data_IF_045902211310
#
_entry.id   IF_045902211310
#
_cell.length_a   1.000
_cell.length_b   1.000
_cell.length_c   1.000
_cell.angle_alpha   90.00
_cell.angle_beta   90.00
_cell.angle_gamma   90.00
#
_symmetry.space_group_name_H-M   'P 1'
#
loop_
_entity.id
_entity.type
_entity.pdbx_description
1 polymer ?
#
# COMPACT_ATOMS: atom_id res chain seq x y z
N UNK A 1 3.47 15.10 2.41
CA UNK A 1 2.56 16.30 2.78
C UNK A 1 1.28 16.87 1.82
N UNK A 2 1.68 17.77 1.48
CA UNK A 2 1.16 18.29 0.31
C UNK A 2 -0.11 17.54 -0.62
N UNK A 3 0.54 17.00 -1.36
CA UNK A 3 -0.36 15.79 -2.32
C UNK A 3 -1.31 14.44 -1.60
N UNK A 4 -0.75 13.92 -0.77
CA UNK A 4 -1.90 12.85 0.09
C UNK A 4 -2.60 13.36 1.01
N UNK A 5 -1.81 14.47 1.79
CA UNK A 5 -2.59 14.83 3.27
C UNK A 5 -3.52 16.53 3.09
N UNK A 6 -2.61 16.91 2.10
CA UNK A 6 -3.25 18.54 2.05
C UNK A 6 -3.17 19.52 2.77
N UNK A 7 -1.66 18.91 3.29
CA UNK A 7 -1.12 20.12 4.99
C UNK A 7 -0.50 20.77 4.06
N UNK A 8 0.04 21.92 5.41
CA UNK A 8 1.71 22.60 4.98
C UNK A 8 2.84 21.81 4.76
N UNK A 9 3.03 22.53 3.76
CA UNK A 9 4.44 21.60 3.28
C UNK A 9 5.62 22.60 2.76
N UNK A 10 6.79 22.36 2.76
CA UNK A 10 8.02 22.94 2.42
C UNK A 10 8.35 23.11 1.36
N UNK A 11 7.65 22.80 0.27
CA UNK A 11 7.87 22.55 -1.37
C UNK A 11 8.30 24.13 -1.81
N UNK A 12 9.32 24.53 -2.09
CA UNK A 12 9.57 25.74 -2.25
C UNK A 12 10.01 25.71 -4.00
N UNK A 13 10.28 24.91 -4.76
CA UNK A 13 10.46 24.61 -6.31
C UNK A 13 8.89 24.84 -7.13
N UNK A 14 9.14 25.50 -8.35
CA UNK A 14 8.11 25.32 -9.09
C UNK A 14 7.61 24.10 -9.67
N UNK A 15 6.58 23.24 -10.12
CA UNK A 15 6.30 22.29 -11.18
C UNK A 15 6.86 22.05 -12.16
N UNK A 16 7.01 21.30 -12.98
CA UNK A 16 6.93 21.05 -14.36
C UNK A 16 6.17 22.15 -15.17
N UNK A 17 4.96 22.36 -14.80
CA UNK A 17 4.16 23.44 -15.64
C UNK A 17 4.75 24.64 -15.43
N UNK A 18 5.06 25.18 -13.95
CA UNK A 18 5.45 26.25 -13.54
C UNK A 18 7.30 26.89 -14.71
N UNK A 19 7.96 25.30 -14.50
CA UNK A 19 9.47 25.52 -15.57
C UNK A 19 8.66 25.48 -17.20
N UNK A 20 7.85 25.44 -17.72
CA UNK A 20 7.64 25.34 -19.32
C UNK A 20 8.51 23.66 -19.90
N UNK A 21 8.50 22.97 -18.72
CA UNK A 21 8.83 21.98 -19.20
C UNK A 21 8.36 20.90 -19.73
N UNK A 22 8.81 19.58 -20.63
CA UNK A 22 8.14 18.96 -21.19
C UNK A 22 7.14 17.81 -20.23
N UNK A 23 6.38 17.85 -20.70
CA UNK A 23 4.54 17.35 -20.15
C UNK A 23 4.94 16.09 -20.57
N UNK A 24 4.06 15.38 -19.81
CA UNK A 24 4.06 13.69 -19.87
C UNK A 24 3.51 13.07 -21.66
N UNK A 25 3.47 12.06 -22.02
CA UNK A 25 2.80 11.78 -23.35
C UNK A 25 1.62 11.15 -22.53
N UNK A 26 1.71 9.99 -21.70
CA UNK A 26 1.28 9.02 -21.28
C UNK A 26 0.58 9.00 -20.35
N UNK A 27 0.21 10.40 -19.53
CA UNK A 27 -0.70 10.73 -18.38
C UNK A 27 -1.04 12.24 -18.60
N UNK A 28 -2.40 11.95 -17.98
CA UNK A 28 -3.12 13.22 -17.90
C UNK A 28 -2.09 14.44 -17.10
N UNK A 29 -1.76 15.60 -17.75
CA UNK A 29 -1.39 16.65 -16.52
C UNK A 29 -2.55 17.59 -16.32
N UNK A 30 -2.26 18.02 -15.06
CA UNK A 30 -3.01 18.60 -14.23
C UNK A 30 -2.38 19.95 -14.05
N UNK A 31 -2.61 21.56 -14.52
CA UNK A 31 -2.01 22.62 -14.32
C UNK A 31 -2.01 23.08 -12.37
N UNK A 32 -3.28 22.62 -11.90
CA UNK A 32 -3.00 22.42 -10.28
C UNK A 32 -2.99 20.68 -9.83
N UNK A 33 -1.83 20.24 -9.59
CA UNK A 33 -2.24 18.94 -8.87
C UNK A 33 -2.72 19.03 -7.83
N UNK A 34 -3.79 17.56 -8.17
CA UNK A 34 -4.54 17.58 -6.79
C UNK A 34 -3.67 17.26 -5.63
N UNK A 35 -4.64 18.12 -4.04
CA UNK A 35 -3.76 18.18 -3.39
C UNK A 35 -4.52 17.22 -2.18
N UNK A 36 -4.42 16.89 -0.85
CA UNK A 36 -5.19 15.98 0.25
C UNK A 36 -5.78 14.66 -0.45
N UNK A 37 -5.28 14.00 -0.71
CA UNK A 37 -6.06 12.53 -2.03
C UNK A 37 -6.51 11.68 -0.94
N UNK A 38 -5.73 11.61 0.19
CA UNK A 38 -6.27 10.50 1.44
C UNK A 38 -7.91 10.98 2.34
N UNK A 39 -8.73 10.13 1.72
CA UNK A 39 -10.03 10.61 2.76
C UNK A 39 -9.92 10.47 4.39
N UNK A 40 -9.39 9.54 4.69
CA UNK A 40 -8.79 8.43 5.70
C UNK A 40 -7.00 8.35 6.10
N UNK A 41 -6.57 8.63 6.73
CA UNK A 41 -5.38 8.09 7.59
C UNK A 41 -5.51 7.86 9.04
N UNK A 42 -4.74 6.16 8.92
CA UNK A 42 -5.19 5.42 10.28
C UNK A 42 -4.13 4.49 10.09
N UNK A 43 -3.14 5.23 11.64
CA UNK A 43 -1.80 4.72 12.19
C UNK A 43 -2.06 3.88 13.30
N UNK A 44 -1.34 2.89 13.47
CA UNK A 44 -1.01 2.18 14.64
C UNK A 44 0.24 1.86 15.25
N UNK A 45 0.80 3.03 16.41
CA UNK A 45 1.89 3.22 17.00
C UNK A 45 1.58 2.48 18.46
N UNK A 46 2.61 2.33 19.00
CA UNK A 46 3.10 2.00 20.60
C UNK A 46 3.15 3.51 21.05
N UNK A 47 3.81 4.43 20.04
CA UNK A 47 4.30 5.68 20.27
C UNK A 47 3.66 6.82 19.76
N UNK A 48 3.33 7.78 19.89
CA UNK A 48 3.50 9.15 19.34
C UNK A 48 4.51 9.48 17.93
N UNK A 49 4.45 8.93 17.52
CA UNK A 49 5.44 9.07 15.96
C UNK A 49 4.71 10.31 15.10
N UNK A 50 5.81 10.74 14.37
CA UNK A 50 5.25 12.11 13.74
C UNK A 50 3.91 11.68 12.66
N UNK A 51 4.82 10.25 12.33
CA UNK A 51 3.11 9.54 11.61
C UNK A 51 2.17 9.84 12.08
N UNK A 52 1.60 9.58 13.58
CA UNK A 52 0.79 9.48 14.36
C UNK A 52 -0.16 10.86 14.08
N UNK A 53 0.93 11.75 14.77
CA UNK A 53 0.51 13.80 15.04
C UNK A 53 -0.15 14.12 13.44
N UNK A 54 0.22 13.25 12.41
CA UNK A 54 -0.30 14.01 11.36
C UNK A 54 -1.88 12.79 10.74
N UNK A 55 -1.91 12.37 11.51
CA UNK A 55 -3.02 10.87 11.27
C UNK A 55 -4.34 11.44 11.52
N UNK A 56 -5.65 11.29 11.17
CA UNK A 56 -6.40 11.06 11.34
C UNK A 56 -7.18 10.51 12.63
N UNK A 57 -7.09 9.22 12.64
CA UNK A 57 -7.18 7.91 13.78
C UNK A 57 -6.08 7.52 14.11
N UNK A 58 -5.65 7.56 15.59
CA UNK A 58 -3.84 6.72 16.23
C UNK A 58 -4.67 5.48 16.72
N UNK A 59 -4.36 4.14 16.46
CA UNK A 59 -4.83 3.18 17.13
C UNK A 59 -3.67 2.79 18.14
N UNK A 60 -3.62 2.35 19.49
CA UNK A 60 -2.57 1.98 20.67
C UNK A 60 -2.55 0.34 19.92
N UNK A 61 -1.26 0.33 19.69
CA UNK A 61 -0.69 -1.09 19.13
C UNK A 61 0.06 -1.51 20.37
N UNK A 62 0.24 -2.62 20.86
CA UNK A 62 1.16 -3.77 21.98
C UNK A 62 2.81 -3.25 21.26
N UNK A 63 3.59 -2.76 22.10
CA UNK A 63 4.90 -3.13 22.41
C UNK A 63 5.77 -4.77 21.95
N UNK A 64 6.84 -4.64 21.32
CA UNK A 64 7.38 -5.90 20.97
C UNK A 64 7.42 -6.98 22.57
N UNK A 65 7.09 -6.62 23.79
CA UNK A 65 7.26 -7.34 24.75
C UNK A 65 5.95 -7.63 25.41
N UNK A 66 4.67 -7.28 24.28
CA UNK A 66 3.79 -7.20 25.51
C UNK A 66 2.70 -8.18 23.76
N UNK A 67 2.90 -8.90 22.97
CA UNK A 67 2.73 -9.52 21.76
C UNK A 67 3.85 -10.30 21.53
N UNK A 68 2.88 -12.29 20.69
CA UNK A 68 3.47 -12.83 20.72
C UNK A 68 3.25 -12.88 19.25
N UNK A 69 5.26 -13.46 18.81
CA UNK A 69 5.33 -13.28 16.26
C UNK A 69 6.98 -14.00 16.64
N UNK A 70 7.16 -13.73 15.43
CA UNK A 70 8.46 -14.06 14.71
C UNK A 70 9.29 -13.66 13.91
N UNK A 71 10.68 -13.49 14.11
CA UNK A 71 11.66 -12.58 13.75
C UNK A 71 12.60 -13.28 13.63
N UNK A 72 12.93 -12.97 12.03
CA UNK A 72 14.14 -13.31 10.88
C UNK A 72 15.04 -12.35 10.94
N UNK A 73 16.49 -12.50 10.60
CA UNK A 73 16.94 -11.85 9.57
C UNK A 73 18.03 -12.33 8.54
N UNK A 74 18.60 -11.83 7.73
CA UNK A 74 19.91 -11.94 6.61
C UNK A 74 20.96 -12.41 7.46
N UNK A 75 20.60 -11.63 8.68
CA UNK A 75 22.80 -11.70 9.42
C UNK A 75 22.87 -12.84 9.94
N UNK A 76 21.73 -13.73 10.26
CA UNK A 76 21.98 -15.45 10.78
C UNK A 76 20.58 -16.36 10.42
N UNK A 77 21.33 -17.84 10.36
CA UNK A 77 19.83 -18.58 9.86
C UNK A 77 19.17 -18.89 11.21
N UNK A 78 19.06 -17.82 12.51
CA UNK A 78 17.84 -18.76 13.30
C UNK A 78 16.41 -17.68 12.90
N UNK A 79 15.51 -18.48 13.89
CA UNK A 79 14.15 -17.92 13.74
C UNK A 79 14.06 -18.03 15.62
N UNK A 80 13.58 -16.58 15.94
CA UNK A 80 13.15 -16.67 17.35
C UNK A 80 12.10 -16.06 17.73
N UNK A 81 11.07 -16.13 18.64
CA UNK A 81 9.42 -15.33 19.12
C UNK A 81 9.87 -14.35 19.54
N UNK A 82 9.00 -13.18 19.21
CA UNK A 82 8.44 -12.38 20.44
C UNK A 82 7.47 -12.95 21.10
N UNK A 83 7.80 -12.82 23.02
CA UNK A 83 6.75 -13.77 23.62
C UNK A 83 6.36 -12.14 24.51
N UNK A 84 4.78 -12.51 24.76
CA UNK A 84 4.36 -11.32 25.73
C UNK A 84 4.72 -11.60 27.42
N UNK A 85 5.62 -10.71 27.84
CA UNK A 85 6.25 -10.92 28.82
C UNK A 85 4.99 -10.25 30.17
N UNK A 86 4.31 -9.27 29.54
CA UNK A 86 2.71 -9.15 29.84
C UNK A 86 1.97 -9.15 29.22
N UNK A 87 0.88 -8.57 30.06
CA UNK A 87 -0.49 -8.29 28.62
C UNK A 87 -0.30 -6.67 28.31
N UNK A 88 -0.77 -6.41 26.94
CA UNK A 88 -0.93 -5.08 26.51
C UNK A 88 -1.14 -3.77 27.34
N UNK A 89 -0.20 -3.41 27.49
CA UNK A 89 -0.47 -2.20 29.02
C UNK A 89 -1.38 -1.18 28.23
N UNK A 90 -2.90 -0.96 29.38
CA UNK A 90 -3.75 -0.24 29.15
C UNK A 90 -4.95 -0.48 28.34
N UNK A 91 -5.12 0.31 27.01
CA UNK A 91 -6.31 -0.11 25.92
C UNK A 91 -5.63 -0.70 24.58
N UNK A 92 -3.82 -0.78 24.81
CA UNK A 92 -3.06 -1.21 23.45
C UNK A 92 -3.50 -2.96 23.03
N UNK A 93 -3.17 -3.44 21.57
CA UNK A 93 -3.84 -4.44 21.47
C UNK A 93 -2.49 -4.89 20.24
N UNK A 94 -2.41 -6.10 20.16
CA UNK A 94 -1.59 -6.07 18.88
C UNK A 94 -1.82 -5.92 18.06
N UNK A 95 -0.96 -5.70 16.93
CA UNK A 95 -1.68 -5.60 15.61
C UNK A 95 -2.25 -6.55 14.78
N UNK A 96 -2.42 -8.26 14.96
CA UNK A 96 -3.48 -8.83 14.74
C UNK A 96 -4.80 -8.55 15.54
N UNK A 97 -4.86 -8.30 16.96
CA UNK A 97 -6.23 -8.35 17.27
C UNK A 97 -6.84 -7.02 17.05
N UNK A 98 -5.72 -5.80 16.61
CA UNK A 98 -6.17 -4.92 16.26
C UNK A 98 -7.38 -4.96 14.79
N UNK A 99 -6.61 -5.79 14.08
CA UNK A 99 -6.85 -5.77 11.84
C UNK A 99 -7.77 -6.91 12.39
N UNK A 100 -8.10 -7.97 13.16
CA UNK A 100 -9.36 -8.72 13.55
C UNK A 100 -10.55 -8.18 13.83
N UNK A 101 -10.15 -7.10 14.73
CA UNK A 101 -11.18 -6.92 15.51
C UNK A 101 -11.76 -5.55 14.05
N UNK A 102 -11.55 -4.83 13.34
CA UNK A 102 -11.49 -4.06 12.50
C UNK A 102 -12.18 -5.46 11.13
N UNK A 103 -11.58 -6.39 10.97
CA UNK A 103 -12.31 -6.85 9.99
C UNK A 103 -13.81 -7.80 10.50
N UNK A 104 -13.80 -7.88 11.85
CA UNK A 104 -14.85 -8.64 12.46
C UNK A 104 -15.94 -7.37 12.34
N UNK A 105 -15.59 -6.07 12.75
CA UNK A 105 -16.67 -4.77 12.26
C UNK A 105 -17.10 -4.40 10.75
N UNK A 106 -15.90 -4.28 10.08
CA UNK A 106 -16.41 -4.62 8.21
C UNK A 106 -17.53 -5.52 8.22
N UNK A 107 -17.09 -6.49 8.29
CA UNK A 107 -18.13 -7.62 8.36
C UNK A 107 -19.27 -7.65 8.57
N UNK A 108 -19.63 -6.86 9.72
CA UNK A 108 -20.81 -6.54 10.44
C UNK A 108 -21.52 -5.04 9.20
N UNK A 109 -20.82 -4.35 8.76
CA UNK A 109 -20.91 -3.02 7.93
C UNK A 109 -21.05 -3.58 6.75
N UNK A 110 -20.22 -4.61 6.37
CA UNK A 110 -20.31 -4.40 4.56
C UNK A 110 -21.11 -4.86 3.76
N UNK A 111 -22.44 -5.52 4.80
CA UNK A 111 -23.85 -6.13 4.14
C UNK A 111 -24.75 -5.04 3.42
N UNK A 112 -24.61 -3.68 4.17
CA UNK A 112 -25.12 -2.42 4.10
C UNK A 112 -24.86 -2.42 2.13
N UNK A 113 -23.29 -2.20 1.94
CA UNK A 113 -23.21 -2.05 0.89
C UNK A 113 -22.63 -3.21 -0.34
N UNK A 114 -22.11 -3.82 0.23
CA UNK A 114 -20.78 -5.40 -0.36
C UNK A 114 -21.79 -6.73 -0.10
N UNK A 115 -21.83 -7.58 -0.68
CA UNK A 115 -22.14 -9.19 -1.04
C UNK A 115 -20.92 -9.78 -0.97
N UNK A 116 -21.45 -10.88 -2.22
CA UNK A 116 -20.75 -11.86 -2.97
C UNK A 116 -20.23 -11.07 -4.08
N UNK A 117 -18.76 -10.76 -4.11
CA UNK A 117 -18.34 -10.05 -5.18
C UNK A 117 -17.40 -11.08 -6.41
N UNK A 118 -17.67 -10.54 -7.58
CA UNK A 118 -16.73 -10.58 -8.41
C UNK A 118 -15.98 -9.81 -8.72
N UNK A 119 -14.35 -9.66 -8.26
CA UNK A 119 -13.21 -8.85 -8.69
C UNK A 119 -12.78 -9.05 -9.79
N UNK A 120 -12.00 -8.02 -10.27
CA UNK A 120 -11.08 -8.55 -12.04
C UNK A 120 -9.62 -7.74 -11.27
N UNK A 121 -8.61 -8.85 -11.24
CA UNK A 121 -7.42 -8.43 -10.75
C UNK A 121 -6.55 -8.63 -11.66
N UNK A 122 -5.71 -7.55 -12.13
CA UNK A 122 -4.56 -7.40 -12.83
C UNK A 122 -3.02 -7.86 -11.69
N UNK A 123 -2.72 -9.18 -12.66
CA UNK A 123 -1.54 -9.58 -11.79
C UNK A 123 -0.13 -9.45 -12.83
N UNK A 124 1.00 -9.00 -12.33
CA UNK A 124 1.91 -8.73 -13.34
C UNK A 124 2.56 -10.03 -13.40
N UNK A 125 3.44 -9.91 -14.58
CA UNK A 125 4.47 -11.39 -15.21
C UNK A 125 5.25 -11.53 -13.77
N UNK A 126 5.03 -13.01 -13.28
CA UNK A 126 6.11 -13.34 -12.05
C UNK A 126 7.24 -13.55 -12.68
N UNK A 127 8.82 -13.64 -11.68
CA UNK A 127 9.30 -14.36 -11.82
C UNK A 127 9.13 -15.56 -10.71
N UNK A 128 9.64 -16.94 -11.38
CA UNK A 128 10.04 -17.87 -10.86
C UNK A 128 8.30 -18.46 -11.40
N UNK A 129 7.90 -18.03 -12.12
CA UNK A 129 6.94 -18.69 -12.71
C UNK A 129 7.12 -19.10 -14.84
N UNK A 130 6.16 -19.87 -15.08
CA UNK A 130 6.31 -20.10 -16.35
C UNK A 130 5.81 -18.85 -17.29
N UNK A 131 5.45 -17.44 -16.65
CA UNK A 131 5.03 -16.55 -17.82
C UNK A 131 6.27 -15.33 -17.54
N UNK A 132 7.43 -16.08 -16.90
CA UNK A 132 9.13 -15.40 -16.75
C UNK A 132 9.31 -15.13 -18.04
N UNK A 133 9.02 -15.96 -19.13
CA UNK A 133 9.42 -16.29 -20.12
C UNK A 133 8.65 -15.56 -21.31
N UNK A 134 8.23 -14.01 -20.95
CA UNK A 134 7.52 -13.77 -21.58
C UNK A 134 7.69 -13.02 -23.25
N UNK A 135 8.85 -11.81 -23.54
CA UNK A 135 9.29 -11.33 -24.15
C UNK A 135 10.71 -11.36 -24.39
N UNK A 136 11.01 -12.45 -25.09
CA UNK A 136 12.90 -12.72 -24.74
C UNK A 136 13.70 -11.74 -25.86
N UNK A 137 13.66 -11.58 -26.94
CA UNK A 137 14.30 -11.14 -27.65
C UNK A 137 14.48 -9.50 -27.67
N UNK A 138 13.05 -8.83 -27.90
CA UNK A 138 12.83 -7.49 -27.88
C UNK A 138 11.54 -6.94 -26.86
N UNK A 139 11.77 -5.60 -26.93
CA UNK A 139 10.37 -4.68 -25.77
C UNK A 139 9.49 -4.70 -26.72
N UNK A 140 8.29 -5.00 -27.06
CA UNK A 140 6.87 -4.86 -27.82
C UNK A 140 5.65 -4.26 -27.02
N UNK A 141 5.51 -3.03 -27.06
CA UNK A 141 4.00 -2.60 -26.82
C UNK A 141 3.01 -2.72 -27.26
N UNK A 142 1.83 -3.09 -26.86
CA UNK A 142 0.70 -3.87 -27.37
C UNK A 142 -0.27 -2.85 -27.50
N UNK A 143 -0.02 -1.63 -26.74
CA UNK A 143 -1.22 -0.32 -26.95
C UNK A 143 -0.54 0.73 -27.78
N UNK A 144 0.79 0.72 -28.50
CA UNK A 144 1.00 0.98 -30.00
C UNK A 144 0.81 0.14 -30.97
N UNK A 145 0.05 -0.98 -31.01
CA UNK A 145 0.29 -2.05 -31.87
C UNK A 145 1.24 -2.69 -32.28
N UNK A 146 2.25 -2.90 -31.49
CA UNK A 146 3.83 -3.37 -31.93
C UNK A 146 3.21 -5.28 -31.53
N UNK A 147 2.24 -5.76 -30.90
CA UNK A 147 2.02 -6.74 -30.21
C UNK A 147 0.71 -7.15 -30.38
N UNK A 148 0.07 -7.89 -29.77
CA UNK A 148 -1.28 -8.88 -29.49
C UNK A 148 -1.27 -8.19 -27.87
N UNK A 149 -2.47 -7.91 -27.45
CA UNK A 149 -2.43 -7.60 -25.93
C UNK A 149 -2.96 -9.24 -25.55
N UNK A 150 -1.63 -10.20 -24.58
CA UNK A 150 -1.69 -11.02 -24.74
C UNK A 150 -1.77 -11.42 -22.63
N UNK A 151 -2.68 -11.32 -22.23
CA UNK A 151 -2.50 -11.83 -20.52
C UNK A 151 -1.63 -13.26 -20.22
N UNK A 152 -0.17 -12.33 -19.32
CA UNK A 152 0.55 -13.05 -18.67
C UNK A 152 1.75 -12.82 -19.52
N UNK A 153 1.81 -12.36 -20.85
CA UNK A 153 2.93 -12.25 -22.19
C UNK A 153 3.19 -11.01 -21.99
N UNK A 154 2.67 -10.60 -22.94
CA UNK A 154 2.30 -8.81 -23.03
C UNK A 154 1.16 -7.91 -22.51
N UNK A 155 0.79 -8.28 -21.46
CA UNK A 155 0.07 -7.53 -20.52
C UNK A 155 -0.09 -8.32 -19.30
N UNK A 156 -0.39 -7.93 -18.33
CA UNK A 156 -0.56 -8.50 -16.99
C UNK A 156 -1.82 -9.46 -17.35
N UNK A 157 -1.73 -10.66 -16.37
CA UNK A 157 -2.69 -11.59 -16.45
C UNK A 157 -3.84 -10.80 -15.70
N UNK A 158 -5.19 -11.49 -16.27
CA UNK A 158 -6.59 -10.61 -16.07
C UNK A 158 -7.35 -11.80 -15.46
N UNK A 159 -7.72 -11.77 -13.79
CA UNK A 159 -8.30 -12.99 -13.42
C UNK A 159 -9.61 -12.69 -12.53
#
# INVERSE_FOLDING_TARGET
>A
LKHLLGTTHGVLGKDLGGFGGKKPKEVRWHEEAPEGKLDLLVTLDFRMSTTCVYSDIVLPTATWYEKNDLNTSDMHPFIHPLTAAVDPVWESKSDWEIYKAIAKRFSEVSPEVLGVEKDVVLTPIMHDTPGEIAQPFDVKDWKKGETAPVPGKTMPTVT
#
